data_IF_001830225017
#
_entry.id   IF_001830225017
#
_cell.length_a   1.000
_cell.length_b   1.000
_cell.length_c   1.000
_cell.angle_alpha   90.00
_cell.angle_beta   90.00
_cell.angle_gamma   90.00
#
_symmetry.space_group_name_H-M   'P 1'
#
loop_
_entity.id
_entity.type
_entity.pdbx_description
1 polymer ?
#
# COMPACT_ATOMS: atom_id res chain seq x y z
N UNK A 1 -47.23 11.91 -51.55
CA UNK A 1 -46.41 11.80 -52.76
C UNK A 1 -46.21 13.12 -53.25
N UNK A 2 -45.19 13.97 -53.56
CA UNK A 2 -45.09 15.58 -53.71
C UNK A 2 -45.58 16.24 -52.67
N UNK A 3 -44.80 17.45 -52.22
CA UNK A 3 -44.55 18.61 -53.16
C UNK A 3 -45.92 19.64 -53.73
N UNK A 4 -45.82 20.66 -52.86
CA UNK A 4 -45.94 22.55 -53.03
C UNK A 4 -46.48 23.28 -51.72
N UNK A 5 -46.29 23.97 -51.89
CA UNK A 5 -45.00 25.63 -52.68
C UNK A 5 -46.08 26.63 -52.32
N UNK A 6 -45.10 27.68 -51.91
CA UNK A 6 -45.29 28.98 -51.69
C UNK A 6 -46.23 30.01 -50.79
N UNK A 7 -46.04 30.86 -50.34
CA UNK A 7 -45.27 32.24 -50.49
C UNK A 7 -45.74 33.43 -49.54
N UNK A 8 -45.22 34.28 -49.59
CA UNK A 8 -45.18 35.76 -48.56
C UNK A 8 -46.32 36.31 -48.85
N UNK A 9 -46.99 36.75 -47.71
CA UNK A 9 -46.29 38.33 -46.81
C UNK A 9 -46.95 39.37 -46.27
N UNK A 10 -46.67 40.86 -46.51
CA UNK A 10 -45.45 41.36 -45.18
C UNK A 10 -45.76 42.04 -44.38
N UNK A 11 -45.09 43.07 -43.87
CA UNK A 11 -44.72 44.05 -43.17
C UNK A 11 -44.59 44.33 -41.63
N UNK A 12 -43.84 44.81 -40.71
CA UNK A 12 -43.06 46.44 -41.64
C UNK A 12 -42.04 46.84 -41.07
N UNK A 13 -41.23 47.39 -41.42
CA UNK A 13 -39.94 48.44 -40.76
C UNK A 13 -39.98 48.92 -39.58
N UNK A 14 -38.84 48.93 -38.62
CA UNK A 14 -37.33 48.80 -38.61
C UNK A 14 -36.79 50.43 -37.84
N UNK A 15 -35.79 50.84 -37.56
CA UNK A 15 -34.06 50.65 -37.65
C UNK A 15 -33.39 51.24 -36.70
N UNK A 16 -32.18 50.59 -36.20
CA UNK A 16 -31.06 51.78 -35.68
C UNK A 16 -31.05 52.71 -34.38
N UNK A 17 -29.87 52.80 -33.83
CA UNK A 17 -29.42 53.32 -32.58
C UNK A 17 -29.80 54.29 -31.67
N UNK A 18 -29.45 54.69 -30.56
CA UNK A 18 -28.03 54.37 -30.08
C UNK A 18 -27.15 55.15 -28.83
N UNK A 19 -27.72 54.63 -27.70
CA UNK A 19 -26.32 55.44 -26.81
C UNK A 19 -27.55 56.78 -25.94
N UNK A 20 -27.30 57.19 -24.88
CA UNK A 20 -26.07 56.90 -23.80
C UNK A 20 -25.61 56.87 -22.38
N UNK A 21 -24.71 57.03 -21.60
CA UNK A 21 -24.37 56.90 -20.01
C UNK A 21 -24.92 58.78 -19.08
N UNK A 22 -24.98 58.11 -17.94
CA UNK A 22 -24.00 58.98 -17.84
C UNK A 22 -23.25 59.19 -16.57
N UNK A 23 -21.85 59.75 -16.26
CA UNK A 23 -21.27 59.86 -15.21
C UNK A 23 -21.37 60.27 -13.91
N UNK A 24 -20.81 60.00 -12.80
CA UNK A 24 -19.23 60.35 -12.28
C UNK A 24 -19.31 60.28 -10.61
N UNK A 25 -18.25 59.27 -9.94
CA UNK A 25 -17.26 60.44 -9.51
C UNK A 25 -16.29 59.47 -8.29
N UNK A 26 -14.82 59.24 -8.39
CA UNK A 26 -13.91 60.24 -7.52
C UNK A 26 -14.15 59.61 -5.86
N UNK A 27 -12.91 59.74 -5.04
CA UNK A 27 -11.56 59.45 -5.60
C UNK A 27 -11.46 58.25 -4.97
N UNK A 28 -10.31 57.47 -4.43
CA UNK A 28 -8.83 58.37 -4.65
C UNK A 28 -7.23 57.02 -4.53
N UNK A 29 -6.66 57.04 -4.03
CA UNK A 29 -5.31 56.44 -4.86
C UNK A 29 -4.27 55.90 -4.09
N UNK A 30 -2.99 55.38 -5.35
CA UNK A 30 -1.61 54.83 -5.14
C UNK A 30 -1.43 54.89 -3.40
N UNK A 31 -0.50 53.39 -3.10
CA UNK A 31 0.40 52.92 -2.30
C UNK A 31 1.09 51.58 -3.03
N UNK A 32 2.12 52.28 -4.45
CA UNK A 32 2.96 51.31 -5.23
C UNK A 32 4.19 51.03 -4.46
N UNK A 33 4.65 49.67 -5.06
CA UNK A 33 6.41 49.51 -5.18
C UNK A 33 7.22 48.92 -4.17
N UNK A 34 7.66 47.72 -4.50
CA UNK A 34 8.87 47.12 -3.80
C UNK A 34 8.65 45.99 -2.33
N UNK A 35 8.82 45.55 -1.76
CA UNK A 35 10.16 44.45 -1.99
C UNK A 35 9.80 43.16 -2.72
N UNK A 36 10.60 43.09 -4.24
CA UNK A 36 10.89 41.21 -4.36
C UNK A 36 12.60 41.84 -4.28
N UNK A 37 12.57 41.05 -2.92
CA UNK A 37 14.50 40.34 -2.55
C UNK A 37 14.32 39.19 -2.04
N UNK A 38 14.73 37.80 -3.00
CA UNK A 38 15.12 36.65 -2.08
C UNK A 38 15.41 36.34 -1.05
N UNK A 39 14.80 34.94 -0.93
CA UNK A 39 15.50 33.87 0.24
C UNK A 39 15.39 32.84 -1.01
N UNK A 40 16.64 32.65 -0.49
CA UNK A 40 16.66 31.01 -1.82
C UNK A 40 16.92 30.12 -0.79
N UNK A 41 15.93 29.30 0.11
CA UNK A 41 16.40 28.29 0.48
C UNK A 41 15.95 26.90 0.01
N UNK A 42 17.24 25.57 0.43
CA UNK A 42 17.18 24.32 -0.50
C UNK A 42 16.04 23.48 -0.56
N UNK A 43 15.50 23.32 -1.51
CA UNK A 43 14.75 22.19 -1.87
C UNK A 43 15.36 21.02 -1.69
N UNK A 44 15.21 20.34 -0.39
CA UNK A 44 15.54 18.95 -0.05
C UNK A 44 14.59 17.86 -0.49
N UNK A 45 14.50 17.40 -1.35
CA UNK A 45 13.56 16.35 -1.20
C UNK A 45 13.99 15.00 -0.19
N UNK A 46 13.12 14.88 0.95
CA UNK A 46 12.95 14.07 1.26
C UNK A 46 12.08 13.36 1.38
N UNK A 47 11.86 11.38 1.72
CA UNK A 47 10.77 11.00 1.27
C UNK A 47 10.56 10.14 2.42
N UNK A 48 9.62 9.44 3.01
CA UNK A 48 9.38 8.94 4.33
C UNK A 48 9.58 7.05 3.86
N UNK A 49 9.99 6.46 4.28
CA UNK A 49 10.05 5.24 3.88
C UNK A 49 9.22 4.80 5.41
N UNK A 50 7.89 3.63 5.18
CA UNK A 50 7.45 3.00 5.63
C UNK A 50 7.76 1.35 5.46
N UNK A 51 9.23 1.29 5.12
CA UNK A 51 10.09 0.25 4.22
C UNK A 51 9.50 -0.18 3.05
N UNK A 52 9.01 1.67 1.96
CA UNK A 52 8.68 1.76 0.86
C UNK A 52 8.92 3.06 0.85
N UNK A 53 9.60 2.93 -0.44
CA UNK A 53 10.10 4.13 -1.67
C UNK A 53 11.30 5.01 -1.45
N UNK A 54 12.69 4.76 -1.81
CA UNK A 54 13.57 5.66 -2.37
C UNK A 54 14.65 5.43 -2.75
N UNK A 55 14.19 5.15 -4.63
CA UNK A 55 15.38 5.55 -5.20
C UNK A 55 15.14 5.83 -6.98
N UNK A 56 15.76 6.98 -7.09
CA UNK A 56 15.49 7.94 -7.92
C UNK A 56 15.56 9.63 -7.58
N UNK A 57 16.42 10.53 -8.38
CA UNK A 57 17.08 10.41 -9.51
C UNK A 57 18.21 11.73 -9.85
N UNK A 58 19.01 11.42 -10.38
CA UNK A 58 20.08 13.06 -10.44
C UNK A 58 21.34 12.53 -11.07
N UNK A 59 21.26 12.68 -12.41
CA UNK A 59 22.24 12.41 -13.60
C UNK A 59 23.21 13.58 -14.06
N UNK A 60 24.52 13.33 -14.59
CA UNK A 60 24.94 13.71 -15.75
C UNK A 60 25.37 15.34 -15.21
N UNK A 61 26.77 15.64 -15.56
CA UNK A 61 27.24 16.72 -16.43
C UNK A 61 28.76 16.75 -17.21
N UNK A 62 28.74 17.24 -18.34
CA UNK A 62 29.57 16.89 -19.21
C UNK A 62 31.42 17.55 -18.96
N UNK A 63 32.28 16.25 -18.91
CA UNK A 63 33.29 17.03 -18.59
C UNK A 63 34.56 16.27 -19.88
N UNK A 64 34.91 17.29 -21.01
CA UNK A 64 35.97 16.77 -21.83
C UNK A 64 37.35 16.97 -21.58
N UNK A 65 38.04 16.03 -21.98
CA UNK A 65 39.54 16.17 -22.24
C UNK A 65 40.49 15.16 -22.43
N UNK A 66 41.31 15.56 -23.61
CA UNK A 66 42.24 14.36 -23.97
C UNK A 66 43.23 14.36 -23.46
N UNK A 67 44.42 13.36 -23.71
CA UNK A 67 45.87 13.02 -23.58
C UNK A 67 46.35 12.72 -22.17
N UNK A 68 47.93 12.16 -22.01
CA UNK A 68 48.86 11.42 -23.19
C UNK A 68 49.40 10.36 -22.48
N UNK A 69 49.42 9.07 -23.38
CA UNK A 69 50.84 8.33 -22.79
C UNK A 69 51.51 8.19 -21.54
N UNK A 70 51.55 6.66 -21.47
CA UNK A 70 52.65 6.05 -22.26
C UNK A 70 52.98 4.25 -21.52
N UNK A 71 54.02 4.08 -22.21
CA UNK A 71 54.31 2.56 -21.99
C UNK A 71 54.81 2.44 -20.88
N UNK A 72 54.88 1.24 -19.69
CA UNK A 72 56.04 0.70 -19.17
C UNK A 72 55.66 -0.19 -18.48
N UNK A 73 56.59 -1.53 -18.86
CA UNK A 73 57.13 -3.03 -18.01
C UNK A 73 57.81 -3.07 -17.31
N UNK A 74 57.36 -3.98 -16.25
CA UNK A 74 58.25 -5.43 -15.54
C UNK A 74 57.64 -5.65 -14.35
N UNK A 75 57.96 -6.95 -14.37
CA UNK A 75 57.87 -7.57 -12.77
C UNK A 75 58.59 -7.91 -12.28
N UNK A 76 58.15 -7.93 -10.62
CA UNK A 76 59.35 -8.28 -9.55
C UNK A 76 58.23 -8.57 -8.56
N UNK A 77 58.59 -10.08 -7.17
CA UNK A 77 57.77 -9.83 -6.74
C UNK A 77 58.12 -10.06 -5.19
N UNK A 78 56.58 -10.46 -4.22
CA UNK A 78 56.52 -10.34 -3.10
C UNK A 78 57.61 -10.09 -2.07
N UNK A 79 57.57 -10.20 -0.94
CA UNK A 79 57.10 -10.19 0.20
C UNK A 79 56.81 -9.46 1.61
N UNK A 80 55.46 -9.48 2.11
CA UNK A 80 54.86 -9.17 3.03
C UNK A 80 55.75 -8.05 4.07
N UNK A 81 55.08 -7.41 4.61
CA UNK A 81 55.57 -6.79 5.73
C UNK A 81 53.94 -6.24 6.47
N UNK A 82 53.81 -5.99 7.93
CA UNK A 82 52.60 -6.05 8.60
C UNK A 82 52.26 -4.50 8.42
N UNK A 83 50.96 -4.21 8.28
CA UNK A 83 50.21 -3.02 8.51
C UNK A 83 50.66 -1.91 9.33
N UNK A 84 51.24 -0.91 9.07
CA UNK A 84 51.06 0.37 10.25
C UNK A 84 49.89 0.61 10.83
N UNK A 85 50.18 1.40 11.98
CA UNK A 85 48.91 2.29 12.86
C UNK A 85 47.78 3.04 12.27
N UNK A 86 46.64 3.36 12.29
CA UNK A 86 45.72 4.22 11.81
C UNK A 86 46.25 5.76 11.95
N UNK A 87 46.24 6.37 10.87
CA UNK A 87 45.76 7.81 10.96
C UNK A 87 43.99 7.70 10.89
N UNK A 88 44.14 9.18 11.76
CA UNK A 88 42.87 9.33 12.48
C UNK A 88 42.33 10.18 11.69
N UNK A 89 40.75 10.10 11.00
CA UNK A 89 40.04 10.70 10.12
C UNK A 89 39.10 11.14 10.96
N UNK A 90 38.83 12.51 10.85
CA UNK A 90 37.87 13.20 12.16
C UNK A 90 36.57 12.90 11.36
N UNK A 91 35.25 13.02 12.16
CA UNK A 91 33.99 13.50 12.09
C UNK A 91 33.65 13.72 10.93
N UNK A 92 32.89 12.79 10.12
CA UNK A 92 32.25 12.31 8.75
C UNK A 92 30.69 12.12 8.97
N UNK A 93 30.10 12.91 9.25
CA UNK A 93 28.22 12.73 9.46
C UNK A 93 28.13 11.05 9.45
N UNK A 94 28.21 10.60 10.24
CA UNK A 94 26.75 9.55 10.43
C UNK A 94 25.59 10.43 10.75
N UNK A 95 24.67 10.02 9.44
CA UNK A 95 23.45 10.51 9.88
C UNK A 95 22.42 9.94 10.22
N UNK A 96 21.91 9.83 10.97
CA UNK A 96 20.23 8.98 11.85
C UNK A 96 19.94 8.49 10.48
N UNK A 97 20.13 7.20 10.74
CA UNK A 97 18.79 6.46 9.45
C UNK A 97 17.42 6.39 10.63
N UNK A 98 17.10 6.90 11.63
CA UNK A 98 15.55 7.08 12.25
C UNK A 98 15.67 8.41 11.95
N UNK A 99 14.73 8.28 10.58
CA UNK A 99 13.63 9.63 10.39
C UNK A 99 12.04 9.64 11.35
N UNK A 100 11.72 11.03 11.57
CA UNK A 100 10.49 11.09 11.59
C UNK A 100 9.85 10.47 11.52
N UNK A 101 8.95 9.40 11.60
CA UNK A 101 8.12 8.27 11.26
C UNK A 101 6.46 9.07 10.15
N UNK A 102 6.63 10.34 10.34
CA UNK A 102 5.24 10.82 9.91
C UNK A 102 4.17 10.97 11.22
N UNK A 103 3.37 11.71 11.01
CA UNK A 103 2.14 11.17 11.78
C UNK A 103 1.53 9.47 11.48
N UNK A 104 1.25 8.76 12.76
CA UNK A 104 0.76 7.67 12.85
C UNK A 104 -0.65 7.81 12.25
N UNK A 105 -1.49 6.94 12.78
CA UNK A 105 -3.08 7.08 12.56
C UNK A 105 -4.16 7.72 13.53
N UNK A 106 -4.80 8.36 12.25
CA UNK A 106 -5.64 9.73 12.67
C UNK A 106 -6.75 8.85 13.21
N UNK A 107 -7.04 7.89 12.93
CA UNK A 107 -8.49 6.97 13.80
C UNK A 107 -7.93 6.41 14.99
N UNK A 108 -8.81 5.76 15.46
CA UNK A 108 -8.61 4.44 16.80
C UNK A 108 -8.86 2.94 15.92
N UNK A 109 -8.24 2.18 16.21
CA UNK A 109 -8.45 0.89 15.58
C UNK A 109 -9.74 0.31 16.28
N UNK A 110 -10.62 -0.74 15.57
CA UNK A 110 -11.33 -1.57 16.39
C UNK A 110 -12.54 -1.01 16.50
N UNK A 111 -13.01 0.13 16.10
CA UNK A 111 -14.19 1.19 16.71
C UNK A 111 -15.49 0.40 15.91
N UNK A 112 -16.56 1.20 16.50
CA UNK A 112 -17.85 0.87 15.53
C UNK A 112 -17.73 1.90 14.29
N UNK A 113 -16.82 2.62 13.93
CA UNK A 113 -16.99 2.92 12.10
C UNK A 113 -16.34 1.70 11.68
N UNK A 114 -15.18 1.37 11.97
CA UNK A 114 -14.62 0.27 11.13
C UNK A 114 -15.43 -1.02 10.77
N UNK A 115 -16.18 -1.07 11.58
CA UNK A 115 -17.60 -2.22 11.91
C UNK A 115 -18.72 -1.70 10.91
N UNK A 116 -19.02 -0.45 10.97
CA UNK A 116 -19.92 -0.02 9.85
C UNK A 116 -19.44 0.16 8.32
N UNK A 117 -17.94 0.46 8.18
CA UNK A 117 -17.27 0.14 6.53
C UNK A 117 -17.20 -1.33 6.63
N UNK A 118 -17.27 -2.31 7.08
CA UNK A 118 -17.40 -3.67 7.50
C UNK A 118 -18.45 -4.08 6.81
N UNK A 119 -19.93 -3.44 7.02
CA UNK A 119 -21.11 -3.75 6.67
C UNK A 119 -20.90 -3.32 5.47
N UNK A 120 -20.80 -2.15 5.08
CA UNK A 120 -21.20 -1.32 4.05
C UNK A 120 -20.75 -1.82 2.86
N UNK A 121 -19.27 -2.78 2.93
CA UNK A 121 -18.53 -2.80 1.85
C UNK A 121 -19.32 -4.53 1.08
N UNK A 122 -19.84 -4.93 2.48
CA UNK A 122 -20.12 -6.39 2.10
C UNK A 122 -21.45 -6.10 2.05
N UNK A 123 -22.28 -5.86 2.36
CA UNK A 123 -23.67 -5.28 1.78
C UNK A 123 -23.73 -5.01 0.22
N UNK A 124 -22.87 -4.06 0.07
CA UNK A 124 -22.69 -3.34 -1.15
C UNK A 124 -22.53 -4.36 -2.37
N UNK A 125 -21.47 -5.63 -1.82
CA UNK A 125 -20.69 -6.73 -2.70
C UNK A 125 -22.05 -7.33 -3.11
N UNK A 126 -23.09 -8.06 -1.80
CA UNK A 126 -24.20 -8.47 -1.54
C UNK A 126 -25.13 -8.25 -2.91
N UNK A 127 -25.53 -6.63 -2.63
CA UNK A 127 -26.52 -5.93 -3.04
C UNK A 127 -26.42 -6.00 -4.17
N UNK A 128 -24.65 -5.66 -5.25
CA UNK A 128 -24.41 -6.36 -6.65
C UNK A 128 -25.02 -7.42 -7.26
N UNK A 129 -24.89 -8.56 -6.30
CA UNK A 129 -25.04 -10.20 -6.83
C UNK A 129 -23.45 -10.73 -6.50
N UNK A 130 -22.55 -9.91 -6.31
CA UNK A 130 -21.08 -10.12 -6.47
C UNK A 130 -20.53 -11.88 -5.57
N UNK A 131 -21.56 -12.42 -4.68
CA UNK A 131 -21.26 -13.49 -3.84
C UNK A 131 -20.90 -14.53 -4.75
N UNK A 132 -21.64 -14.84 -5.93
CA UNK A 132 -21.13 -16.06 -6.94
C UNK A 132 -20.17 -15.69 -7.66
N UNK A 133 -19.58 -14.74 -7.82
CA UNK A 133 -18.41 -14.35 -8.29
C UNK A 133 -17.00 -15.31 -7.98
N UNK A 134 -15.92 -15.72 -8.95
CA UNK A 134 -14.91 -15.76 -8.17
C UNK A 134 -14.26 -14.83 -7.11
N UNK A 135 -13.15 -15.79 -6.53
CA UNK A 135 -12.91 -15.22 -5.39
C UNK A 135 -11.65 -13.69 -5.55
N UNK A 136 -11.39 -14.26 -7.08
CA UNK A 136 -9.81 -12.79 -7.53
C UNK A 136 -11.18 -12.25 -7.99
N UNK A 137 -12.05 -11.89 -8.93
CA UNK A 137 -13.06 -10.87 -9.28
C UNK A 137 -13.67 -10.30 -7.99
N UNK A 138 -14.06 -11.03 -7.34
CA UNK A 138 -14.37 -10.03 -5.88
C UNK A 138 -13.66 -9.53 -4.85
N UNK A 139 -12.14 -10.18 -4.95
CA UNK A 139 -11.61 -9.42 -4.11
C UNK A 139 -10.91 -8.39 -5.09
N UNK A 140 -11.16 -8.11 -6.61
CA UNK A 140 -10.86 -6.96 -7.21
C UNK A 140 -12.21 -6.07 -7.45
N UNK A 141 -13.33 -6.41 -7.51
CA UNK A 141 -14.35 -5.24 -7.01
C UNK A 141 -14.57 -4.42 -5.58
N UNK A 142 -14.34 -5.34 -4.47
CA UNK A 142 -14.13 -4.56 -3.01
C UNK A 142 -13.12 -4.28 -3.31
N UNK A 143 -11.81 -4.54 -3.60
CA UNK A 143 -11.05 -3.44 -3.64
C UNK A 143 -11.04 -1.87 -4.08
N UNK A 144 -11.69 -2.32 -5.38
CA UNK A 144 -12.29 -1.39 -6.14
C UNK A 144 -13.02 0.63 -4.83
N UNK A 145 -13.58 -0.51 -4.10
CA UNK A 145 -14.55 0.45 -3.29
C UNK A 145 -13.22 0.95 -2.01
N UNK A 146 -12.49 0.79 -2.06
CA UNK A 146 -11.87 1.50 -1.53
C UNK A 146 -10.77 2.65 -1.85
N UNK A 147 -10.74 3.16 -3.30
CA UNK A 147 -10.34 3.76 -3.88
C UNK A 147 -10.60 5.18 -3.57
N UNK A 148 -9.70 6.17 -2.91
CA UNK A 148 -9.69 7.30 -1.86
C UNK A 148 -9.70 7.05 -0.52
N UNK A 149 -8.97 5.92 -0.29
CA UNK A 149 -9.50 5.80 1.28
C UNK A 149 -7.76 6.32 1.83
N UNK A 150 -7.61 7.57 3.03
CA UNK A 150 -6.03 7.51 3.63
C UNK A 150 -5.26 6.74 3.78
N UNK A 151 -3.91 6.70 3.16
CA UNK A 151 -2.67 5.73 3.85
C UNK A 151 -2.39 6.71 5.33
N UNK A 152 -1.95 5.32 6.23
CA UNK A 152 -1.68 5.46 7.41
C UNK A 152 -0.85 4.42 7.40
N UNK A 153 0.93 4.92 8.02
CA UNK A 153 1.23 3.62 8.27
C UNK A 153 1.36 3.36 10.05
N UNK A 154 1.13 2.17 10.50
CA UNK A 154 1.57 2.22 11.61
C UNK A 154 0.10 1.72 12.48
N UNK A 155 -0.66 1.45 11.66
CA UNK A 155 -2.53 1.14 12.08
C UNK A 155 -2.48 0.12 13.14
N UNK A 156 -1.97 -0.74 12.60
CA UNK A 156 -1.72 -2.11 13.53
C UNK A 156 -0.69 -2.03 14.86
N UNK A 157 -0.23 -0.89 14.99
CA UNK A 157 0.92 -0.95 16.31
C UNK A 157 0.43 -0.33 17.96
N UNK A 158 -1.38 -0.68 17.71
CA UNK A 158 -1.72 -0.26 18.96
C UNK A 158 -1.04 -0.39 20.62
N UNK A 159 -0.82 0.26 22.02
CA UNK A 159 -0.08 0.16 22.92
C UNK A 159 -0.64 -0.58 23.39
N UNK A 160 0.05 -2.03 24.13
CA UNK A 160 -0.08 -2.75 24.99
C UNK A 160 0.49 -4.18 24.12
N UNK A 161 -0.16 -5.11 24.69
CA UNK A 161 0.08 -6.69 24.27
C UNK A 161 -0.32 -6.75 22.98
N UNK A 162 0.17 -7.68 21.52
CA UNK A 162 -0.42 -7.71 20.46
C UNK A 162 -1.99 -7.98 20.21
N UNK A 163 -2.91 -7.53 19.39
CA UNK A 163 -4.04 -7.90 19.98
C UNK A 163 -4.47 -7.76 17.99
N UNK A 164 -6.06 -8.42 17.57
CA UNK A 164 -6.46 -7.89 16.36
C UNK A 164 -7.17 -6.89 16.10
N UNK A 165 -6.62 -5.92 15.72
CA UNK A 165 -6.67 -4.73 14.59
C UNK A 165 -7.27 -4.88 14.41
N UNK A 166 -8.67 -3.82 13.80
CA UNK A 166 -9.45 -4.28 12.32
C UNK A 166 -9.69 -2.44 12.34
N UNK A 167 -9.08 -1.98 11.06
CA UNK A 167 -8.73 -0.84 10.83
C UNK A 167 -9.45 -0.60 9.26
N UNK A 168 -10.15 -0.04 8.72
CA UNK A 168 -10.48 0.43 7.53
C UNK A 168 -10.85 1.91 7.21
N UNK A 169 -10.35 2.66 7.81
CA UNK A 169 -10.58 4.11 7.75
C UNK A 169 -9.04 4.41 7.16
N UNK A 170 -8.06 4.05 7.69
CA UNK A 170 -6.97 4.23 7.01
C UNK A 170 -5.88 3.19 6.49
N UNK A 171 -5.64 3.13 5.70
CA UNK A 171 -4.80 1.95 5.25
C UNK A 171 -3.11 1.85 4.54
N UNK A 172 -2.09 1.43 5.36
CA UNK A 172 -1.06 0.90 4.55
C UNK A 172 -1.42 -0.37 3.58
N UNK A 173 -0.46 -0.45 2.61
CA UNK A 173 -0.17 -1.35 1.72
C UNK A 173 -0.90 -2.97 1.80
N UNK A 174 -0.15 -3.51 3.10
CA UNK A 174 -0.33 -4.42 3.73
C UNK A 174 -1.63 -4.68 4.15
N UNK A 175 -2.48 -3.76 5.26
CA UNK A 175 -3.45 -3.75 5.45
C UNK A 175 -4.47 -3.71 4.95
N UNK A 176 -4.44 -2.82 3.66
CA UNK A 176 -5.23 -3.30 2.48
C UNK A 176 -5.32 -4.41 1.69
N UNK A 177 -4.47 -5.04 1.60
CA UNK A 177 -5.06 -6.19 0.89
C UNK A 177 -4.97 -7.19 1.89
N UNK A 178 -5.14 -7.41 3.02
CA UNK A 178 -5.56 -8.60 4.00
C UNK A 178 -7.24 -8.37 4.34
N UNK A 179 -7.09 -7.22 4.28
CA UNK A 179 -8.85 -6.01 5.06
C UNK A 179 -9.71 -6.61 3.44
N UNK A 180 -9.16 -6.53 2.51
CA UNK A 180 -9.88 -6.58 1.19
C UNK A 180 -10.01 -7.99 1.02
N UNK A 181 -9.01 -9.27 1.31
CA UNK A 181 -8.75 -10.65 1.03
C UNK A 181 -9.67 -11.21 1.96
N UNK A 182 -10.05 -10.48 3.73
CA UNK A 182 -10.72 -10.86 4.49
C UNK A 182 -12.66 -11.06 3.98
N UNK A 183 -12.71 -9.18 3.33
CA UNK A 183 -13.87 -9.20 2.93
C UNK A 183 -14.56 -9.67 1.73
N UNK A 184 -13.59 -10.21 0.74
CA UNK A 184 -14.08 -11.08 -0.10
C UNK A 184 -14.45 -12.65 0.19
N UNK A 185 -13.40 -13.27 1.44
CA UNK A 185 -13.84 -14.29 2.06
C UNK A 185 -15.32 -14.56 2.85
N UNK A 186 -15.52 -13.51 3.63
CA UNK A 186 -16.18 -13.01 4.28
C UNK A 186 -17.62 -13.07 3.50
N UNK A 187 -17.53 -12.54 2.43
CA UNK A 187 -18.90 -12.76 1.12
C UNK A 187 -19.45 -13.98 0.97
N UNK A 188 -17.71 -14.81 0.28
CA UNK A 188 -18.38 -15.94 0.43
C UNK A 188 -18.67 -16.93 1.56
N UNK A 189 -18.33 -17.03 2.79
CA UNK A 189 -18.40 -18.02 4.04
C UNK A 189 -19.50 -17.47 4.90
N UNK A 190 -20.11 -15.87 4.82
CA UNK A 190 -21.33 -15.54 5.18
C UNK A 190 -22.65 -15.95 5.00
N UNK A 191 -23.46 -16.66 5.79
CA UNK A 191 -24.43 -17.49 5.39
C UNK A 191 -25.58 -16.42 4.65
N UNK A 192 -26.74 -16.72 3.91
CA UNK A 192 -27.82 -15.96 3.51
C UNK A 192 -28.47 -14.37 4.38
N UNK A 193 -28.64 -15.26 5.79
CA UNK A 193 -28.61 -14.20 7.10
C UNK A 193 -28.35 -12.57 6.84
N UNK A 194 -27.14 -12.38 6.11
CA UNK A 194 -26.87 -11.08 6.04
C UNK A 194 -27.98 -9.89 5.70
N UNK A 195 -29.00 -10.24 4.93
CA UNK A 195 -30.07 -9.78 4.83
C UNK A 195 -31.06 -9.19 5.67
N UNK A 196 -30.44 -9.73 7.22
CA UNK A 196 -31.80 -9.37 7.94
C UNK A 196 -31.15 -9.15 9.29
N UNK A 197 -29.79 -9.14 9.39
CA UNK A 197 -28.97 -8.42 10.71
C UNK A 197 -28.34 -6.99 10.30
N UNK A 198 -27.79 -7.05 9.25
CA UNK A 198 -26.71 -5.65 8.77
C UNK A 198 -28.01 -3.96 8.18
N UNK A 199 -29.25 -4.32 8.42
CA UNK A 199 -29.83 -3.28 7.91
C UNK A 199 -30.37 -2.26 9.61
N UNK A 200 -29.99 -1.19 9.71
CA UNK A 200 -30.11 -0.39 10.66
C UNK A 200 -31.35 -0.42 11.62
N UNK A 201 -31.13 -0.87 12.64
CA UNK A 201 -32.81 -0.79 13.23
C UNK A 201 -33.55 0.98 13.41
N UNK A 202 -34.17 1.03 12.95
CA UNK A 202 -34.55 2.78 13.55
C UNK A 202 -34.67 3.38 14.40
N UNK A 203 -34.48 4.58 14.64
CA UNK A 203 -33.65 5.56 15.70
C UNK A 203 -35.55 5.12 16.81
N UNK A 204 -36.48 4.80 16.63
CA UNK A 204 -37.15 4.00 17.92
C UNK A 204 -37.19 3.51 18.58
N UNK A 205 -35.86 2.14 18.52
CA UNK A 205 -36.22 1.38 18.98
C UNK A 205 -35.09 1.31 20.32
N UNK A 206 -34.04 2.63 19.99
CA UNK A 206 -32.55 3.09 20.92
C UNK A 206 -33.29 3.54 22.03
N UNK A 207 -34.92 3.99 22.23
CA UNK A 207 -35.20 4.32 23.26
C UNK A 207 -35.53 3.64 24.49
N UNK A 208 -34.97 1.96 24.60
CA UNK A 208 -35.29 1.23 25.42
C UNK A 208 -34.14 1.01 26.16
N UNK A 209 -32.78 0.49 25.89
CA UNK A 209 -31.87 0.21 26.03
C UNK A 209 -30.75 0.63 27.32
N UNK A 210 -31.01 1.84 27.45
CA UNK A 210 -29.52 2.76 28.24
C UNK A 210 -30.07 2.34 29.76
N UNK A 211 -29.51 0.85 30.35
CA UNK A 211 -28.59 0.94 31.96
C UNK A 211 -28.30 -0.08 31.51
N UNK A 212 -26.30 0.55 31.93
CA UNK A 212 -25.16 -0.40 32.37
C UNK A 212 -24.17 0.06 31.41
N UNK A 213 -23.26 1.15 31.71
CA UNK A 213 -21.92 1.27 31.17
C UNK A 213 -21.03 0.66 32.36
N UNK A 214 -20.43 -0.07 32.05
CA UNK A 214 -18.89 -1.40 32.07
C UNK A 214 -17.94 -0.92 31.25
N UNK A 215 -16.88 -1.40 32.14
CA UNK A 215 -15.18 -1.50 31.36
C UNK A 215 -15.49 -2.48 29.79
N UNK A 216 -14.59 -1.99 28.98
CA UNK A 216 -14.20 -2.70 27.91
C UNK A 216 -13.39 -4.24 27.84
N UNK A 217 -14.08 -4.92 27.50
CA UNK A 217 -12.82 -6.45 26.93
C UNK A 217 -13.98 -7.29 26.17
N UNK A 218 -15.20 -7.49 26.49
CA UNK A 218 -15.99 -8.71 26.06
C UNK A 218 -16.82 -8.22 25.04
N UNK A 219 -16.68 -7.25 24.22
CA UNK A 219 -17.63 -6.26 22.97
C UNK A 219 -18.02 -7.39 21.74
N UNK A 220 -17.07 -8.30 21.66
CA UNK A 220 -16.62 -9.22 20.23
C UNK A 220 -17.38 -10.26 20.50
N UNK A 221 -17.33 -10.89 21.65
CA UNK A 221 -17.89 -12.19 21.66
C UNK A 221 -19.24 -12.28 21.56
N UNK A 222 -20.18 -11.12 21.38
CA UNK A 222 -21.72 -11.27 21.43
C UNK A 222 -22.39 -11.10 19.61
N UNK A 223 -21.76 -10.76 19.10
CA UNK A 223 -22.37 -10.47 17.72
C UNK A 223 -21.19 -11.52 16.31
N UNK A 224 -21.91 -13.09 16.27
CA UNK A 224 -21.38 -13.96 15.09
C UNK A 224 -20.87 -13.65 13.81
N UNK A 225 -21.47 -12.13 13.20
CA UNK A 225 -20.94 -11.70 12.15
C UNK A 225 -19.88 -10.89 12.35
N UNK A 226 -19.05 -10.00 13.66
CA UNK A 226 -17.60 -9.47 14.05
C UNK A 226 -16.70 -11.02 14.41
N UNK A 227 -17.41 -11.97 14.83
CA UNK A 227 -16.79 -13.10 15.57
C UNK A 227 -16.02 -13.77 14.23
N UNK A 228 -16.52 -13.87 12.84
CA UNK A 228 -16.44 -14.65 11.63
C UNK A 228 -15.29 -13.77 11.33
N UNK A 229 -15.87 -12.41 10.96
CA UNK A 229 -15.07 -11.31 10.24
C UNK A 229 -13.20 -11.52 11.30
N UNK A 230 -13.70 -11.71 11.99
CA UNK A 230 -12.41 -11.59 12.99
C UNK A 230 -11.76 -12.90 13.04
N UNK A 231 -12.11 -14.00 12.96
CA UNK A 231 -11.50 -15.54 12.86
C UNK A 231 -10.70 -15.12 11.15
N UNK A 232 -11.67 -14.46 10.21
CA UNK A 232 -10.81 -14.42 8.87
C UNK A 232 -9.70 -13.77 8.42
N UNK A 233 -9.44 -12.68 9.47
CA UNK A 233 -8.97 -11.60 9.56
C UNK A 233 -7.70 -12.25 10.42
N UNK A 234 -7.90 -12.68 11.28
CA UNK A 234 -6.76 -13.77 12.48
C UNK A 234 -5.80 -14.75 11.27
N UNK A 235 -6.51 -15.47 10.48
CA UNK A 235 -6.28 -16.77 9.66
C UNK A 235 -5.30 -16.20 8.41
N UNK A 236 -5.44 -14.99 8.09
CA UNK A 236 -4.43 -14.18 7.04
C UNK A 236 -3.56 -13.49 7.97
N UNK A 237 -3.22 -12.91 9.07
CA UNK A 237 -2.59 -11.93 9.44
C UNK A 237 -1.85 -12.50 10.21
N UNK A 238 -1.66 -13.89 11.07
CA UNK A 238 -0.94 -14.37 11.97
C UNK A 238 -0.60 -15.69 11.78
N UNK A 239 0.40 -15.83 11.98
CA UNK A 239 1.31 -17.18 11.86
C UNK A 239 0.16 -18.85 12.23
N UNK A 240 0.42 -19.42 10.73
CA UNK A 240 -0.89 -20.63 11.43
C UNK A 240 -2.38 -20.29 11.51
N UNK A 241 -2.81 -18.70 11.33
CA UNK A 241 -4.20 -18.47 11.99
C UNK A 241 -4.07 -17.80 13.32
N UNK A 242 -3.09 -18.39 14.56
CA UNK A 242 -2.74 -18.38 15.60
C UNK A 242 -2.26 -16.68 16.00
N UNK A 243 -3.14 -16.11 16.95
CA UNK A 243 -2.26 -14.70 17.43
C UNK A 243 -1.86 -15.65 18.69
N UNK A 244 -0.50 -14.47 18.59
CA UNK A 244 0.02 -14.86 20.16
C UNK A 244 0.93 -12.99 20.22
N UNK A 245 1.76 -13.09 20.87
CA UNK A 245 2.96 -12.07 20.76
C UNK A 245 3.07 -11.46 19.83
N UNK A 246 3.73 -9.89 18.98
CA UNK A 246 4.66 -9.41 18.17
C UNK A 246 4.64 -10.41 17.13
N UNK A 247 5.81 -10.95 17.37
CA UNK A 247 6.40 -12.48 16.45
C UNK A 247 5.38 -13.35 15.44
N UNK A 248 4.58 -13.17 16.56
CA UNK A 248 3.48 -14.45 15.90
C UNK A 248 2.62 -13.24 14.75
N UNK A 249 2.80 -12.58 14.06
CA UNK A 249 2.12 -11.48 13.44
C UNK A 249 3.10 -11.84 11.76
N UNK A 250 2.68 -11.91 10.75
CA UNK A 250 3.11 -12.18 9.43
C UNK A 250 3.78 -10.77 8.92
N UNK A 251 4.98 -10.09 9.83
CA UNK A 251 5.60 -9.26 9.27
C UNK A 251 6.53 -8.95 7.65
N UNK A 252 6.94 -10.20 7.80
CA UNK A 252 7.92 -10.46 5.89
C UNK A 252 6.71 -11.08 5.14
N UNK A 253 6.54 -10.52 3.89
CA UNK A 253 5.10 -10.38 3.03
C UNK A 253 5.33 -11.84 2.51
N UNK A 254 6.70 -12.35 1.68
CA UNK A 254 7.02 -13.26 1.48
C UNK A 254 6.48 -14.64 2.75
N UNK A 255 6.85 -14.34 4.27
CA UNK A 255 6.05 -15.30 5.04
C UNK A 255 4.67 -15.67 4.81
N UNK A 256 4.27 -14.22 4.89
CA UNK A 256 2.84 -14.27 4.76
C UNK A 256 1.90 -14.70 3.56
N UNK A 257 2.70 -15.04 2.44
CA UNK A 257 2.23 -15.55 1.18
C UNK A 257 2.38 -17.09 1.22
N UNK A 258 3.77 -17.26 1.91
CA UNK A 258 4.00 -18.94 2.23
C UNK A 258 3.36 -19.54 3.11
N UNK A 259 2.75 -18.96 4.39
CA UNK A 259 1.55 -19.52 5.71
C UNK A 259 0.36 -19.07 5.31
N UNK A 260 -0.08 -18.57 4.33
CA UNK A 260 -1.35 -18.77 3.86
C UNK A 260 -1.63 -19.41 2.72
N UNK A 261 -0.51 -19.48 2.03
CA UNK A 261 -0.44 -20.84 1.21
C UNK A 261 -0.36 -22.31 1.78
N UNK A 262 0.49 -22.37 2.60
CA UNK A 262 0.59 -23.76 3.77
C UNK A 262 -0.79 -24.29 4.30
N UNK A 263 -1.61 -23.05 4.59
CA UNK A 263 -3.26 -23.04 5.16
C UNK A 263 -4.18 -23.06 4.14
N UNK A 264 -3.87 -23.11 2.81
CA UNK A 264 -4.88 -23.18 1.49
C UNK A 264 -5.49 -22.32 1.30
N UNK A 265 -5.13 -21.01 1.69
CA UNK A 265 -5.92 -19.38 1.57
C UNK A 265 -5.26 -19.02 0.65
N UNK A 266 -4.24 -19.27 -0.02
CA UNK A 266 -3.78 -18.72 -1.75
C UNK A 266 -3.13 -19.65 -2.37
N UNK A 267 -1.97 -19.55 -3.54
CA UNK A 267 -1.05 -20.36 -3.98
C UNK A 267 -0.61 -19.57 -4.66
N UNK A 268 1.03 -19.77 -4.03
CA UNK A 268 2.13 -19.19 -4.66
C UNK A 268 2.37 -19.18 -6.42
N UNK A 269 2.31 -18.56 -6.95
CA UNK A 269 2.97 -18.45 -8.46
C UNK A 269 3.77 -18.36 -8.99
N UNK A 270 4.71 -17.43 -8.10
CA UNK A 270 6.07 -16.84 -8.40
C UNK A 270 6.68 -18.05 -9.38
N UNK A 271 6.97 -19.41 -8.99
CA UNK A 271 7.87 -20.68 -9.50
C UNK A 271 6.75 -21.08 -10.56
N UNK A 272 5.87 -21.12 -10.44
CA UNK A 272 4.73 -21.43 -12.04
C UNK A 272 5.21 -20.49 -12.90
N UNK A 273 5.13 -19.29 -12.78
CA UNK A 273 5.06 -17.99 -14.06
C UNK A 273 6.64 -17.95 -14.39
N UNK A 274 7.36 -18.97 -14.25
CA UNK A 274 8.67 -19.62 -14.26
C UNK A 274 9.86 -17.97 -13.24
N UNK A 275 9.24 -17.90 -12.10
CA UNK A 275 10.25 -17.16 -11.50
C UNK A 275 11.94 -17.81 -11.02
N UNK A 276 12.90 -16.80 -10.49
CA UNK A 276 13.72 -17.43 -10.64
C UNK A 276 14.37 -17.49 -8.70
N UNK A 277 15.37 -18.24 -8.29
CA UNK A 277 15.26 -18.68 -6.94
C UNK A 277 15.83 -16.94 -6.99
N UNK A 278 15.00 -16.77 -5.61
CA UNK A 278 15.54 -15.07 -4.38
C UNK A 278 16.67 -15.94 -3.78
N UNK A 279 18.12 -15.53 -3.35
CA UNK A 279 18.77 -16.22 -2.37
C UNK A 279 19.66 -14.91 -1.64
N UNK A 280 18.53 -13.72 -1.84
CA UNK A 280 19.14 -12.72 -0.94
C UNK A 280 18.42 -12.98 0.63
N UNK A 281 19.49 -12.66 1.89
CA UNK A 281 19.13 -12.62 2.83
C UNK A 281 17.83 -11.52 3.77
N UNK A 282 17.04 -12.74 4.34
CA UNK A 282 15.74 -11.55 4.87
C UNK A 282 16.70 -11.53 6.66
N UNK A 283 16.49 -10.49 6.90
CA UNK A 283 16.98 -10.14 7.98
C UNK A 283 16.72 -8.44 8.80
N UNK A 284 15.95 -7.74 8.17
CA UNK A 284 15.45 -6.26 8.20
C UNK A 284 15.41 -5.83 9.30
N UNK A 285 14.39 -6.33 10.42
CA UNK A 285 13.80 -6.26 11.55
C UNK A 285 14.84 -6.33 12.56
N UNK A 286 15.85 -7.50 12.52
CA UNK A 286 16.75 -7.81 13.84
C UNK A 286 18.03 -7.01 13.69
N UNK A 287 18.43 -6.81 12.32
CA UNK A 287 19.17 -5.94 11.97
C UNK A 287 18.76 -4.33 12.04
N UNK A 288 17.60 -3.55 11.66
CA UNK A 288 17.15 -2.86 12.19
C UNK A 288 16.33 -2.58 13.50
N UNK A 289 16.50 -2.98 14.27
CA UNK A 289 15.65 -3.45 15.92
C UNK A 289 15.02 -2.16 15.86
N UNK A 290 16.04 -1.14 16.24
CA UNK A 290 15.65 0.32 16.81
C UNK A 290 14.23 1.20 16.15
N UNK A 291 14.00 0.40 14.69
CA UNK A 291 13.01 1.02 14.02
C UNK A 291 11.48 0.54 14.38
N UNK A 292 11.77 -0.31 15.46
CA UNK A 292 10.23 -1.12 15.41
C UNK A 292 10.06 -1.09 17.43
N UNK A 293 9.18 -0.48 17.33
CA UNK A 293 8.89 -0.11 19.31
C UNK A 293 9.03 -1.05 19.96
N UNK A 294 7.87 -2.19 19.85
CA UNK A 294 7.77 -3.57 20.46
C UNK A 294 9.50 -4.44 20.73
N UNK A 295 10.46 -4.42 19.81
CA UNK A 295 11.87 -4.92 19.93
C UNK A 295 12.51 -4.02 21.12
N UNK A 296 12.46 -3.06 21.34
CA UNK A 296 13.06 -2.08 22.33
C UNK A 296 12.00 -2.12 23.48
N UNK A 297 10.54 -2.92 23.90
CA UNK A 297 10.18 -3.79 24.77
C UNK A 297 10.32 -4.95 25.22
N UNK A 298 10.18 -5.23 24.53
CA UNK A 298 10.63 -6.78 24.89
C UNK A 298 11.73 -7.35 23.90
N UNK A 299 12.99 -7.53 24.45
CA UNK A 299 14.12 -8.50 23.71
C UNK A 299 14.01 -9.84 23.45
N UNK A 300 13.06 -10.69 24.07
CA UNK A 300 12.67 -11.89 23.51
C UNK A 300 12.13 -12.03 21.96
N UNK A 301 11.32 -10.83 21.78
CA UNK A 301 11.23 -10.63 20.52
C UNK A 301 12.10 -10.80 19.73
N UNK A 302 13.07 -9.78 19.27
CA UNK A 302 14.25 -10.23 18.70
C UNK A 302 15.01 -11.44 18.24
N UNK A 303 15.09 -12.31 19.46
CA UNK A 303 15.29 -13.88 19.52
C UNK A 303 14.62 -14.52 18.67
N UNK A 304 12.65 -14.03 18.82
CA UNK A 304 11.81 -15.08 18.12
C UNK A 304 11.86 -14.55 16.55
N UNK A 305 12.36 -13.30 16.28
CA UNK A 305 12.55 -12.68 14.94
C UNK A 305 13.83 -13.52 14.48
N UNK A 306 14.67 -13.44 15.11
CA UNK A 306 16.03 -13.91 14.16
C UNK A 306 15.31 -15.58 14.40
N UNK A 307 14.75 -15.93 14.54
CA UNK A 307 14.52 -17.95 14.15
C UNK A 307 13.19 -17.61 13.31
N UNK A 308 12.28 -16.86 13.08
CA UNK A 308 11.94 -16.05 11.56
C UNK A 308 12.53 -16.33 10.52
N UNK A 309 13.31 -15.65 10.56
CA UNK A 309 14.41 -14.95 9.16
C UNK A 309 15.54 -16.21 9.30
N UNK A 310 15.97 -17.10 10.23
CA UNK A 310 16.44 -18.03 9.81
C UNK A 310 15.54 -19.74 9.40
N UNK A 311 14.19 -19.55 9.13
CA UNK A 311 13.39 -20.39 8.77
C UNK A 311 13.16 -20.05 7.10
N UNK A 312 12.93 -18.51 7.09
CA UNK A 312 13.01 -18.23 5.67
C UNK A 312 13.95 -18.00 4.72
N UNK A 313 15.35 -18.30 5.54
CA UNK A 313 16.30 -17.92 4.78
C UNK A 313 17.25 -19.65 4.01
N UNK A 314 16.18 -20.49 5.18
CA UNK A 314 16.12 -21.92 5.09
C UNK A 314 15.57 -22.82 3.81
N UNK A 315 14.80 -21.92 3.17
CA UNK A 315 13.79 -22.64 1.60
C UNK A 315 14.23 -21.25 0.79
N UNK A 316 14.41 -22.09 -0.41
CA UNK A 316 14.14 -20.81 -1.57
C UNK A 316 12.64 -20.61 -1.84
N UNK A 317 12.90 -18.38 -1.84
CA UNK A 317 11.68 -18.20 -2.21
C UNK A 317 11.95 -17.87 -3.93
N UNK A 318 10.77 -17.34 -4.36
CA UNK A 318 10.78 -17.53 -5.88
C UNK A 318 10.35 -16.16 -6.13
N UNK A 319 11.03 -15.34 -7.44
CA UNK A 319 9.81 -14.19 -8.00
C UNK A 319 10.18 -13.62 -9.53
N UNK A 320 9.47 -13.11 -10.25
CA UNK A 320 9.80 -12.71 -11.54
C UNK A 320 10.07 -11.30 -11.62
N UNK A 321 11.59 -11.33 -12.39
CA UNK A 321 11.93 -10.53 -12.17
C UNK A 321 11.45 -9.36 -12.96
N UNK A 322 11.55 -7.52 -13.07
CA UNK A 322 10.73 -6.76 -13.32
C UNK A 322 10.79 -6.97 -14.97
N UNK A 323 12.06 -7.25 -15.94
CA UNK A 323 12.04 -7.35 -16.93
C UNK A 323 11.19 -8.68 -17.63
N UNK A 324 10.88 -9.60 -17.08
CA UNK A 324 10.07 -10.40 -17.29
C UNK A 324 8.52 -10.32 -16.94
N UNK A 325 8.08 -9.47 -15.80
CA UNK A 325 6.88 -9.33 -15.88
C UNK A 325 5.85 -9.06 -16.73
N UNK A 326 6.06 -8.26 -18.38
CA UNK A 326 5.50 -7.99 -18.86
C UNK A 326 5.26 -9.56 -19.85
N UNK A 327 6.43 -10.48 -20.04
CA UNK A 327 6.01 -11.34 -20.74
C UNK A 327 5.01 -12.68 -19.46
N UNK A 328 4.67 -12.49 -18.41
CA UNK A 328 3.87 -13.62 -17.58
C UNK A 328 2.58 -12.94 -17.54
N UNK A 329 2.34 -11.07 -17.79
CA UNK A 329 1.10 -10.95 -17.26
C UNK A 329 -0.37 -11.29 -17.84
N UNK A 330 -0.36 -11.95 -18.99
CA UNK A 330 -1.72 -12.60 -19.43
C UNK A 330 -2.18 -13.67 -18.60
N UNK A 331 -1.38 -14.69 -17.71
CA UNK A 331 -1.04 -15.49 -16.43
C UNK A 331 -1.92 -14.75 -14.99
N UNK A 332 -1.43 -13.73 -15.13
CA UNK A 332 -1.98 -13.20 -13.57
C UNK A 332 -3.65 -12.45 -13.86
N UNK A 333 -4.36 -12.44 -13.00
CA UNK A 333 -5.60 -12.63 -12.70
C UNK A 333 -6.38 -11.57 -12.18
N UNK A 334 -7.68 -11.14 -12.49
CA UNK A 334 -8.13 -9.85 -11.74
C UNK A 334 -8.17 -10.57 -9.62
N UNK A 335 -7.45 -9.79 -9.17
CA UNK A 335 -7.33 -10.16 -7.39
C UNK A 335 -6.46 -11.21 -7.10
N UNK A 336 -5.30 -11.48 -7.85
CA UNK A 336 -4.01 -11.79 -7.69
C UNK A 336 -3.50 -10.81 -6.89
N UNK A 337 -2.81 -11.40 -5.45
CA UNK A 337 -2.01 -10.38 -4.60
C UNK A 337 -0.68 -10.35 -5.20
N UNK A 338 -0.29 -9.29 -5.77
CA UNK A 338 1.22 -8.61 -6.04
C UNK A 338 2.11 -7.99 -5.20
N UNK A 339 3.28 -8.69 -4.89
CA UNK A 339 4.19 -8.45 -4.03
C UNK A 339 5.38 -8.26 -4.22
N UNK A 340 5.71 -6.76 -4.52
CA UNK A 340 6.79 -6.56 -5.06
C UNK A 340 8.10 -6.34 -4.41
N UNK A 341 9.37 -7.12 -5.04
CA UNK A 341 10.32 -7.52 -4.34
C UNK A 341 11.04 -6.24 -4.21
N UNK A 342 12.14 -6.06 -3.49
CA UNK A 342 12.57 -5.28 -2.68
C UNK A 342 14.01 -5.15 -3.23
N UNK A 343 14.80 -4.13 -3.19
CA UNK A 343 16.62 -4.03 -3.90
C UNK A 343 17.14 -3.04 -2.11
N UNK A 344 16.18 -3.55 -0.85
CA UNK A 344 17.16 -3.35 0.45
C UNK A 344 17.15 -4.58 1.20
N UNK A 345 18.83 -4.65 1.22
CA UNK A 345 19.55 -5.96 1.64
C UNK A 345 18.46 -5.73 3.50
N UNK A 346 18.55 -7.24 3.16
CA UNK A 346 17.64 -7.62 4.35
C UNK A 346 16.04 -7.96 4.57
N UNK A 347 15.33 -7.12 3.41
CA UNK A 347 13.95 -7.31 3.52
C UNK A 347 13.64 -7.87 1.74
N UNK A 348 12.74 -8.65 2.10
CA UNK A 348 12.27 -9.36 1.01
C UNK A 348 11.01 -8.48 0.09
N UNK A 349 9.77 -7.75 0.79
CA UNK A 349 9.22 -6.90 -0.03
C UNK A 349 9.22 -5.54 -0.19
N UNK A 350 9.10 -4.91 -0.67
CA UNK A 350 9.09 -3.19 -0.78
C UNK A 350 7.80 -2.74 -0.80
N UNK A 351 6.87 -3.68 -1.47
CA UNK A 351 5.47 -3.32 -1.68
C UNK A 351 4.60 -4.22 -1.70
N UNK A 352 2.82 -3.98 -1.69
CA UNK A 352 2.33 -4.95 -1.68
C UNK A 352 0.80 -4.26 -2.41
N UNK A 353 0.38 -5.04 -2.81
CA UNK A 353 -1.26 -5.12 -3.39
C UNK A 353 -2.18 -5.71 -4.92
N UNK A 354 -3.39 -5.81 -5.04
CA UNK A 354 -3.98 -6.20 -5.80
C UNK A 354 -3.76 -6.07 -7.13
N UNK A 355 -3.67 -7.56 -8.25
CA UNK A 355 -3.90 -7.29 -9.41
C UNK A 355 -5.44 -6.72 -10.46
N UNK A 356 -5.17 -5.80 -10.63
CA UNK A 356 -6.63 -5.48 -11.99
C UNK A 356 -6.29 -5.02 -13.22
N UNK A 357 -7.13 -5.73 -14.10
CA UNK A 357 -6.76 -5.28 -15.58
C UNK A 357 -7.84 -4.03 -15.92
N UNK A 358 -7.55 -3.22 -16.82
CA UNK A 358 -7.94 -2.35 -17.13
C UNK A 358 -8.07 -1.62 -18.16
N UNK A 359 -8.79 -2.20 -19.04
CA UNK A 359 -8.55 -1.10 -21.06
C UNK A 359 -7.74 -2.53 -21.58
N UNK A 360 -7.69 -4.19 -21.19
CA UNK A 360 -6.27 -4.91 -21.61
C UNK A 360 -5.07 -4.58 -21.08
N UNK A 361 -4.91 -4.12 -19.99
CA UNK A 361 -3.79 -4.06 -19.46
C UNK A 361 -3.85 -4.20 -18.10
N UNK A 362 -2.39 -4.98 -17.31
CA UNK A 362 -2.57 -5.29 -16.13
C UNK A 362 -2.36 -4.25 -15.53
N UNK A 363 -2.78 -3.34 -14.46
CA UNK A 363 -2.73 -2.41 -13.44
C UNK A 363 -2.52 -3.05 -11.90
N UNK A 364 -2.04 -1.98 -10.94
CA UNK A 364 -1.59 -2.27 -9.54
C UNK A 364 -2.88 -1.47 -9.00
N UNK A 365 -3.65 -1.90 -7.70
CA UNK A 365 -4.74 -1.63 -7.14
C UNK A 365 -3.91 -1.36 -5.91
N UNK A 366 -3.65 -0.38 -5.10
CA UNK A 366 -3.01 -0.37 -3.58
C UNK A 366 -3.36 0.97 -2.82
N UNK A 367 -2.69 0.88 -1.77
CA UNK A 367 -2.42 2.48 -0.82
C UNK A 367 -0.78 2.45 -1.48
N UNK A 368 -0.33 3.90 -1.76
CA UNK A 368 0.52 4.07 -2.50
C UNK A 368 1.69 4.50 -1.61
N UNK A 369 1.39 5.17 -0.55
CA UNK A 369 2.42 6.07 0.58
C UNK A 369 1.77 6.97 1.12
N UNK A 370 2.42 7.05 2.23
CA UNK A 370 2.18 8.54 3.05
C UNK A 370 1.86 9.96 2.76
N UNK A 371 0.95 10.14 2.88
CA UNK A 371 -0.01 11.59 2.11
C UNK A 371 -0.84 11.17 0.78
N UNK A 372 -0.80 9.59 1.15
CA UNK A 372 -1.36 8.95 -0.62
C UNK A 372 -3.03 8.95 0.15
N UNK A 373 -3.60 7.99 -1.15
CA UNK A 373 -4.68 7.26 -0.69
C UNK A 373 -4.89 5.98 -1.12
N UNK A 374 -5.53 4.90 -1.40
CA UNK A 374 -5.49 4.23 -2.10
C UNK A 374 -6.39 4.15 -3.97
N UNK A 375 -5.24 3.71 -3.97
CA UNK A 375 -5.74 3.97 -5.60
C UNK A 375 -5.29 3.09 -6.92
N UNK A 376 -5.56 3.29 -8.04
CA UNK A 376 -4.64 2.40 -9.19
C UNK A 376 -3.77 2.83 -9.71
N UNK A 377 -2.85 2.06 -9.92
CA UNK A 377 -0.92 2.32 -10.59
C UNK A 377 -1.58 3.43 -11.93
N UNK A 378 -0.96 4.46 -12.46
CA UNK A 378 -1.12 4.95 -13.83
C UNK A 378 -0.84 4.50 -14.73
N UNK A 379 0.15 3.70 -14.71
CA UNK A 379 1.09 2.62 -15.80
C UNK A 379 0.81 0.85 -15.10
N UNK A 380 0.80 0.18 -16.34
CA UNK A 380 0.47 -1.29 -15.72
C UNK A 380 1.67 -1.75 -15.01
N UNK A 381 1.25 -2.73 -14.59
CA UNK A 381 2.76 -3.68 -13.45
C UNK A 381 4.21 -3.15 -14.20
N UNK A 382 4.34 -4.24 -15.20
CA UNK A 382 5.43 -3.81 -15.48
C UNK A 382 6.59 -2.86 -15.60
N UNK A 383 5.20 -1.76 -15.91
CA UNK A 383 5.94 -0.15 -16.37
C UNK A 383 6.02 0.38 -15.19
N UNK A 384 5.32 0.17 -14.13
CA UNK A 384 5.21 0.31 -12.59
C UNK A 384 7.13 -0.16 -11.78
N UNK A 385 6.81 -1.18 -12.13
CA UNK A 385 8.34 -1.74 -11.24
C UNK A 385 9.44 -1.17 -11.55
N UNK A 386 9.75 -1.45 -13.42
CA UNK A 386 11.02 -0.87 -14.25
C UNK A 386 11.40 0.45 -13.97
N UNK A 387 10.55 1.48 -13.10
CA UNK A 387 11.11 2.79 -13.31
C UNK A 387 10.64 2.86 -11.60
N UNK A 388 10.60 2.00 -10.64
CA UNK A 388 11.03 2.32 -9.10
C UNK A 388 12.29 1.73 -9.07
N UNK A 389 13.58 1.69 -9.26
CA UNK A 389 15.04 1.14 -8.91
C UNK A 389 14.99 0.84 -6.79
N UNK A 390 13.89 1.18 -6.03
CA UNK A 390 14.04 0.13 -5.06
C UNK A 390 13.28 -1.68 -5.11
N UNK A 391 12.59 -1.70 -6.20
CA UNK A 391 12.14 -2.83 -6.82
C UNK A 391 12.51 -3.82 -7.48
N UNK A 392 12.95 -5.08 -7.33
CA UNK A 392 13.45 -5.14 -9.09
C UNK A 392 12.49 -6.71 -9.41
N UNK A 393 10.94 -6.65 -9.34
CA UNK A 393 10.88 -7.88 -9.42
C UNK A 393 8.93 -7.95 -8.75
N UNK A 394 8.43 -9.29 -8.59
CA UNK A 394 7.17 -9.50 -8.35
C UNK A 394 7.37 -10.84 -7.67
N UNK A 395 6.71 -11.49 -6.31
CA UNK A 395 6.18 -12.29 -6.19
C UNK A 395 4.02 -12.38 -6.47
N UNK A 396 3.85 -13.19 -6.60
CA UNK A 396 2.33 -13.65 -7.10
C UNK A 396 1.44 -14.84 -6.39
N UNK A 397 0.48 -14.17 -5.26
CA UNK A 397 -0.13 -15.43 -5.13
C UNK A 397 -1.83 -15.17 -5.88
N UNK A 398 -2.50 -16.41 -5.93
CA UNK A 398 -3.41 -16.41 -6.40
C UNK A 398 -4.19 -16.82 -4.70
N UNK A 399 -5.25 -15.83 -4.49
CA UNK A 399 -6.28 -16.53 -3.47
C UNK A 399 -7.09 -17.38 -3.65
N UNK A 400 -7.73 -18.80 -2.77
CA UNK A 400 -8.19 -19.65 -3.26
C UNK A 400 -10.18 -19.57 -3.06
N UNK A 401 -10.72 -20.16 -3.58
CA UNK A 401 -12.07 -20.31 -3.53
C UNK A 401 -12.19 -21.00 -2.07
N UNK A 402 -12.77 -20.52 -1.05
CA UNK A 402 -13.00 -21.08 0.14
C UNK A 402 -14.05 -22.46 0.04
N UNK A 403 -13.68 -23.60 0.95
CA UNK A 403 -14.12 -24.76 0.70
C UNK A 403 -15.44 -25.16 2.15
#
# INVERSE_FOLDING_TARGET
MMLASRTDGPGEVGAVAGDPEPTERDDDADAGCRVLRRARVIHRRLAVLCVCGLVACGGDSQGSSESERSNGSSTVSEPAASPPSSPSVTDGNAGSLAGDPGPGPTTLPGTDADWALVAEKVLWAVDQGYAELDIGDLIARIGETFVGTPYAPYTLEAPGDEALVIELEELDCVTFVENVLALARFVHMAPDNLTTTARPRSSDDQRAGNRGAGNGSDANTGDPQRALFSGILQDIRYRGGVLGEYPSRLHYFSEWISDNDGMGLMRDLSRELGGVVDDEPIDFMTTHSDAYRQLGEDPSFLTELQQVEARLNAEPRYFVPEDRIASVAEQIQDGDIIAATSTVEGLDIAHTGIALWRNGRLHLLHAPLVDGVVGISEVPLAERILRMGGQDGVMVARPTKVR
#
